data_IF_709519797623
#
_entry.id   IF_709519797623
#
_cell.length_a   1.000
_cell.length_b   1.000
_cell.length_c   1.000
_cell.angle_alpha   90.00
_cell.angle_beta   90.00
_cell.angle_gamma   90.00
#
_symmetry.space_group_name_H-M   'P 1'
#
loop_
_entity.id
_entity.type
_entity.pdbx_description
1 polymer ?
#
# COMPACT_ATOMS: atom_id res chain seq x y z
N UNK A 1 12.29 14.63 11.59
CA UNK A 1 12.26 13.57 10.39
C UNK A 1 11.25 14.58 9.63
N UNK A 2 11.79 14.73 8.52
CA UNK A 2 10.74 15.70 7.30
C UNK A 2 10.98 14.93 6.05
N UNK A 3 11.47 13.67 5.97
CA UNK A 3 11.33 13.11 4.99
C UNK A 3 10.26 11.87 4.79
N UNK A 4 9.55 11.58 3.74
CA UNK A 4 8.15 11.08 3.19
C UNK A 4 8.58 9.84 3.56
N UNK A 5 7.51 8.94 4.28
CA UNK A 5 7.99 7.09 4.19
C UNK A 5 8.74 6.88 3.42
N UNK A 6 8.54 6.81 2.00
CA UNK A 6 9.18 6.09 1.03
C UNK A 6 10.58 6.46 1.33
N UNK A 7 11.23 7.54 1.67
CA UNK A 7 12.72 8.12 1.63
C UNK A 7 13.59 7.23 2.75
N UNK A 8 12.34 7.02 3.73
CA UNK A 8 13.27 6.41 4.62
C UNK A 8 13.92 4.81 4.75
N UNK A 9 12.57 4.77 3.96
CA UNK A 9 13.21 3.02 3.63
C UNK A 9 13.66 2.67 2.56
N UNK A 10 14.18 3.32 1.88
CA UNK A 10 14.98 3.34 0.88
C UNK A 10 16.64 3.17 1.32
N UNK A 11 16.87 2.65 2.43
CA UNK A 11 18.22 2.36 2.97
C UNK A 11 18.40 1.06 3.74
N UNK A 12 16.92 0.35 3.37
CA UNK A 12 16.29 -1.26 3.95
C UNK A 12 16.50 -1.50 5.90
N UNK A 13 15.88 -2.53 5.85
CA UNK A 13 15.34 -2.17 7.35
C UNK A 13 15.58 -3.88 7.69
N UNK A 14 15.30 -3.78 8.95
CA UNK A 14 15.44 -5.35 9.88
C UNK A 14 13.71 -5.63 10.76
N UNK A 15 13.56 -6.51 10.23
CA UNK A 15 12.39 -7.34 10.34
C UNK A 15 12.50 -7.83 11.81
N UNK A 16 12.34 -7.09 12.87
CA UNK A 16 12.38 -7.51 14.81
C UNK A 16 10.46 -8.31 14.40
N UNK A 17 10.08 -9.63 15.39
CA UNK A 17 9.05 -9.86 15.92
C UNK A 17 8.51 -8.85 16.98
N UNK A 18 7.15 -8.69 17.33
CA UNK A 18 6.46 -7.86 18.11
C UNK A 18 6.82 -8.24 19.16
N UNK A 19 6.68 -9.58 19.64
CA UNK A 19 7.15 -10.39 21.27
C UNK A 19 8.00 -9.87 21.85
N UNK A 20 9.41 -10.00 20.82
CA UNK A 20 11.02 -9.44 20.96
C UNK A 20 10.71 -8.20 21.61
N UNK A 21 10.29 -7.44 21.65
CA UNK A 21 10.13 -5.51 21.22
C UNK A 21 9.32 -6.14 22.23
N UNK A 22 7.97 -6.17 22.58
CA UNK A 22 7.02 -5.91 23.80
C UNK A 22 8.15 -6.92 24.84
N UNK A 23 8.75 -7.95 25.13
CA UNK A 23 9.53 -8.34 26.15
C UNK A 23 10.60 -7.44 26.78
N UNK A 24 11.37 -6.55 25.82
CA UNK A 24 12.32 -6.09 25.93
C UNK A 24 11.83 -4.38 26.92
N UNK A 25 10.46 -4.66 26.26
CA UNK A 25 10.04 -2.84 26.86
C UNK A 25 9.37 -3.39 28.41
N UNK A 26 9.14 -4.93 28.63
CA UNK A 26 8.38 -5.34 29.90
C UNK A 26 9.91 -5.81 30.96
N UNK A 27 10.87 -5.31 30.48
CA UNK A 27 12.15 -5.63 31.17
C UNK A 27 12.98 -4.51 31.81
N UNK A 28 12.07 -3.65 31.76
CA UNK A 28 12.27 -2.27 32.48
C UNK A 28 12.70 -1.04 31.73
N UNK A 29 13.02 -0.33 30.70
CA UNK A 29 13.52 0.76 31.08
C UNK A 29 12.26 1.71 30.47
N UNK A 30 12.49 3.03 31.21
CA UNK A 30 12.30 4.05 30.51
C UNK A 30 12.46 4.47 28.83
N UNK A 31 11.09 4.67 28.17
CA UNK A 31 11.52 5.11 26.60
C UNK A 31 12.39 6.09 26.73
N UNK A 32 13.82 6.23 26.50
CA UNK A 32 14.38 7.83 26.67
C UNK A 32 14.48 8.31 24.89
N UNK A 33 14.28 7.11 24.15
CA UNK A 33 14.67 8.13 22.71
C UNK A 33 13.57 8.21 21.76
N UNK A 34 13.55 9.03 21.16
CA UNK A 34 12.25 9.09 19.78
C UNK A 34 12.31 8.04 18.75
N UNK A 35 13.27 7.29 18.83
CA UNK A 35 13.00 5.37 17.97
C UNK A 35 12.63 4.78 19.03
N UNK A 36 12.98 4.75 20.50
CA UNK A 36 12.17 3.77 21.03
C UNK A 36 10.67 4.13 21.15
N UNK A 37 10.09 5.33 21.59
CA UNK A 37 9.06 5.84 21.32
C UNK A 37 8.18 5.03 20.29
N UNK A 38 9.21 5.45 19.07
CA UNK A 38 7.96 4.98 17.58
C UNK A 38 7.95 3.37 17.49
N UNK A 39 9.21 2.99 18.45
CA UNK A 39 8.97 0.97 18.41
C UNK A 39 7.37 0.90 19.21
N UNK A 40 7.32 1.93 20.42
CA UNK A 40 6.70 1.86 21.31
C UNK A 40 5.16 1.64 20.60
N UNK A 41 5.00 2.54 19.91
CA UNK A 41 3.79 2.93 18.53
C UNK A 41 3.49 1.76 17.81
N UNK A 42 4.56 1.34 17.21
CA UNK A 42 4.23 0.26 15.98
C UNK A 42 3.98 -0.84 16.44
N UNK A 43 4.49 -1.16 17.95
CA UNK A 43 4.14 -2.50 18.81
C UNK A 43 2.74 -2.51 18.91
N UNK A 44 2.03 -1.24 19.76
CA UNK A 44 0.49 -0.68 19.64
C UNK A 44 -0.66 -0.76 19.03
N UNK A 45 -0.17 -0.06 17.81
CA UNK A 45 -1.04 -0.21 16.53
C UNK A 45 -1.45 -1.49 16.54
N UNK A 46 -2.80 -1.37 16.07
CA UNK A 46 -3.43 -2.79 15.40
C UNK A 46 -3.24 -3.45 14.50
N UNK A 47 -2.68 -4.90 14.49
CA UNK A 47 -1.97 -5.62 13.37
C UNK A 47 -2.73 -6.34 12.57
N UNK A 48 -4.35 -6.32 13.11
CA UNK A 48 -4.96 -6.82 11.94
C UNK A 48 -6.50 -5.69 12.79
N UNK A 49 -7.81 -5.54 11.66
CA UNK A 49 -9.27 -5.44 12.23
C UNK A 49 -9.49 -6.10 12.97
N UNK A 50 -9.57 -5.34 14.64
CA UNK A 50 -11.04 -5.71 15.67
C UNK A 50 -11.35 -4.42 16.12
N UNK A 51 -12.74 -5.39 16.41
CA UNK A 51 -13.71 -5.21 17.13
C UNK A 51 -12.81 -4.67 18.86
N UNK A 52 -13.50 -3.21 18.89
CA UNK A 52 -13.22 -2.84 20.28
C UNK A 52 -14.33 -2.14 20.88
N UNK A 53 -14.37 -2.43 21.98
CA UNK A 53 -15.38 -1.56 22.58
C UNK A 53 -14.77 -0.39 23.28
N UNK A 54 -15.17 1.20 23.18
CA UNK A 54 -14.53 2.48 23.68
C UNK A 54 -15.50 3.50 24.18
N UNK A 55 -15.51 3.74 25.17
CA UNK A 55 -16.82 4.38 25.84
C UNK A 55 -18.23 4.13 25.62
N UNK A 56 -18.07 2.93 25.78
CA UNK A 56 -19.35 2.10 25.57
C UNK A 56 -20.21 1.79 23.75
N UNK A 57 -19.33 2.65 22.76
CA UNK A 57 -19.27 2.43 21.49
C UNK A 57 -18.41 0.63 21.12
N UNK A 58 -19.18 0.45 19.99
CA UNK A 58 -18.49 -0.42 19.00
C UNK A 58 -17.64 0.08 17.98
N UNK A 59 -16.37 0.03 17.59
CA UNK A 59 -15.94 0.68 17.00
C UNK A 59 -14.77 -0.18 16.17
N UNK A 60 -14.94 -0.87 15.18
CA UNK A 60 -13.79 -1.35 14.08
C UNK A 60 -12.53 -0.44 14.02
N UNK A 61 -11.41 -1.14 14.95
CA UNK A 61 -10.25 -0.43 15.15
C UNK A 61 -9.10 -1.05 14.20
N UNK A 62 -9.17 -0.54 12.78
CA UNK A 62 -8.19 -1.09 11.63
C UNK A 62 -7.01 -1.42 12.41
N UNK A 63 -6.16 -2.34 10.93
CA UNK A 63 -4.76 -2.72 10.67
C UNK A 63 -4.09 -1.01 10.86
N UNK A 64 -3.10 -1.25 11.34
CA UNK A 64 -2.38 0.57 11.74
C UNK A 64 -3.28 1.27 12.65
N UNK A 65 -4.19 1.22 13.32
CA UNK A 65 -5.02 2.74 14.11
C UNK A 65 -4.73 1.59 15.45
N UNK A 66 -4.79 2.71 16.42
CA UNK A 66 -4.77 2.90 17.69
C UNK A 66 -6.17 3.77 18.54
N UNK A 67 -6.77 3.49 19.48
CA UNK A 67 -7.35 3.85 20.17
C UNK A 67 -6.54 4.22 21.44
N UNK A 68 -5.90 4.36 21.53
CA UNK A 68 -5.19 5.03 22.57
C UNK A 68 -5.46 6.33 22.60
N UNK A 69 -5.46 6.96 24.00
CA UNK A 69 -5.49 8.43 24.27
C UNK A 69 -4.20 8.44 24.53
N UNK A 70 -3.89 10.26 24.44
CA UNK A 70 -3.10 11.04 24.94
C UNK A 70 -2.42 10.58 26.48
N UNK A 71 -3.40 10.37 27.23
CA UNK A 71 -2.58 9.75 28.64
C UNK A 71 -2.69 8.48 28.90
N UNK A 72 -2.97 7.13 28.27
CA UNK A 72 -2.50 5.99 27.46
C UNK A 72 -1.34 5.98 27.05
N UNK A 73 -0.86 7.05 26.27
CA UNK A 73 0.59 7.26 25.56
C UNK A 73 1.64 8.30 26.67
N UNK A 74 1.22 8.62 27.05
CA UNK A 74 2.26 9.34 28.39
C UNK A 74 2.40 8.39 29.47
N UNK A 75 1.56 7.49 29.72
CA UNK A 75 2.02 6.07 30.71
C UNK A 75 2.92 5.43 29.88
N UNK A 76 2.26 4.84 28.91
CA UNK A 76 3.27 3.99 27.79
C UNK A 76 4.53 4.41 27.80
N UNK A 77 4.76 5.57 27.44
CA UNK A 77 6.35 6.01 26.99
C UNK A 77 7.23 6.95 28.65
N UNK A 78 6.36 6.36 29.31
CA UNK A 78 6.96 7.58 30.62
C UNK A 78 6.95 9.07 30.36
N UNK A 79 6.28 9.41 29.98
CA UNK A 79 7.00 10.96 28.90
C UNK A 79 5.53 12.22 29.77
N UNK A 80 6.14 13.04 30.06
CA UNK A 80 5.58 14.21 30.40
C UNK A 80 4.59 14.47 29.13
N UNK A 81 2.92 14.85 29.58
CA UNK A 81 2.18 15.45 28.51
C UNK A 81 2.94 15.98 27.10
N UNK A 82 3.35 17.27 27.67
CA UNK A 82 4.22 18.01 26.47
C UNK A 82 4.62 17.26 25.65
N UNK A 83 6.14 16.48 26.15
CA UNK A 83 6.82 15.84 25.28
C UNK A 83 5.93 14.83 24.79
N UNK A 84 5.15 13.92 25.25
CA UNK A 84 3.85 13.03 24.39
C UNK A 84 3.37 14.03 23.02
N UNK A 85 2.88 15.02 23.19
CA UNK A 85 2.65 15.45 22.71
C UNK A 85 3.50 16.26 21.32
N UNK A 86 4.38 16.64 21.97
CA UNK A 86 5.56 17.00 20.73
C UNK A 86 5.83 16.47 19.90
N UNK A 87 5.70 15.04 20.65
CA UNK A 87 5.64 13.90 19.43
C UNK A 87 4.95 12.95 18.28
N UNK A 88 3.85 13.02 18.92
CA UNK A 88 3.06 13.05 17.91
C UNK A 88 2.77 13.79 17.13
N UNK A 89 2.76 15.51 17.21
CA UNK A 89 2.82 16.86 16.61
C UNK A 89 4.09 16.49 15.10
N UNK A 90 5.15 15.98 15.97
CA UNK A 90 6.23 15.79 15.10
C UNK A 90 6.09 14.66 13.87
N UNK A 91 5.54 13.99 14.18
CA UNK A 91 4.80 12.57 13.46
C UNK A 91 3.77 13.21 12.47
N UNK A 92 2.38 13.65 12.69
CA UNK A 92 1.81 14.30 11.95
C UNK A 92 2.20 15.05 10.79
N UNK A 93 3.22 15.90 11.52
CA UNK A 93 3.69 17.24 10.41
C UNK A 93 4.69 16.38 9.49
N UNK A 94 5.36 15.34 9.93
CA UNK A 94 6.01 14.86 9.01
C UNK A 94 5.44 13.53 7.87
N UNK A 95 4.12 13.53 8.45
CA UNK A 95 3.12 12.34 7.52
C UNK A 95 3.10 11.00 7.97
N UNK A 96 3.87 10.40 9.02
CA UNK A 96 4.25 9.30 9.42
C UNK A 96 3.09 8.73 10.26
N UNK A 97 2.50 9.93 10.64
CA UNK A 97 1.36 9.08 11.51
C UNK A 97 -0.33 10.50 10.92
N UNK A 98 -1.44 9.69 11.07
CA UNK A 98 -2.79 11.07 11.04
C UNK A 98 -3.52 10.70 12.05
N UNK A 99 -4.26 11.43 12.18
CA UNK A 99 -5.90 11.37 13.28
C UNK A 99 -6.97 10.71 12.29
N UNK A 100 -8.01 9.80 12.85
CA UNK A 100 -9.09 9.57 12.05
C UNK A 100 -10.10 9.67 12.37
N UNK A 101 -10.83 9.88 12.10
CA UNK A 101 -12.13 10.90 12.66
C UNK A 101 -13.10 9.01 12.35
N UNK A 102 -13.78 8.77 13.75
CA UNK A 102 -14.86 7.46 13.83
C UNK A 102 -15.99 8.08 13.72
N UNK A 103 -16.96 7.40 13.00
CA UNK A 103 -18.61 7.79 12.79
C UNK A 103 -19.00 8.15 14.69
N UNK A 104 -18.15 7.08 15.56
CA UNK A 104 -18.57 7.31 17.11
C UNK A 104 -18.19 8.52 18.05
N UNK A 105 -17.29 9.57 16.97
CA UNK A 105 -17.18 10.90 17.02
C UNK A 105 -15.54 10.45 18.05
N UNK A 106 -15.40 9.01 18.05
CA UNK A 106 -13.45 8.73 18.69
C UNK A 106 -12.62 9.20 18.03
N UNK A 107 -11.67 9.88 18.23
CA UNK A 107 -10.29 10.18 17.79
C UNK A 107 -9.82 8.67 17.45
N UNK A 108 -8.90 8.69 16.70
CA UNK A 108 -7.97 7.40 16.20
C UNK A 108 -6.88 7.83 15.90
N UNK A 109 -5.83 7.21 16.30
CA UNK A 109 -4.41 7.73 15.65
C UNK A 109 -4.04 6.32 14.40
N UNK A 110 -3.58 6.73 13.40
CA UNK A 110 -2.75 5.66 12.40
C UNK A 110 -1.82 6.20 11.79
N UNK A 111 -1.15 4.86 11.86
CA UNK A 111 0.48 5.43 10.98
C UNK A 111 0.15 4.80 9.54
N UNK A 112 0.52 6.04 8.98
CA UNK A 112 0.33 5.90 7.41
C UNK A 112 1.35 4.98 7.11
N UNK A 113 0.54 4.06 5.54
CA UNK A 113 1.41 2.99 5.26
C UNK A 113 1.81 1.66 6.28
N UNK A 114 1.13 1.70 7.36
CA UNK A 114 2.01 0.67 8.19
C UNK A 114 1.79 -0.60 7.65
N UNK A 115 1.60 -1.33 6.76
CA UNK A 115 2.18 -2.37 5.85
C UNK A 115 4.05 -2.26 5.32
N UNK A 116 4.47 -1.00 5.00
CA UNK A 116 5.79 -0.63 4.84
C UNK A 116 6.58 -0.87 6.03
N UNK A 117 6.05 -0.17 7.16
CA UNK A 117 7.00 -0.39 8.43
C UNK A 117 6.59 -1.88 8.59
N UNK A 118 5.86 -2.97 8.87
CA UNK A 118 6.03 -4.38 9.48
C UNK A 118 6.53 -4.83 8.04
N UNK A 119 6.77 -4.87 6.77
CA UNK A 119 7.45 -5.41 5.83
C UNK A 119 5.99 -6.53 5.47
N UNK A 120 4.57 -6.24 6.10
CA UNK A 120 3.71 -6.51 4.90
C UNK A 120 3.79 -5.84 3.85
N UNK A 121 4.13 -6.25 2.95
CA UNK A 121 4.03 -5.80 1.55
C UNK A 121 1.89 -6.31 1.32
N UNK A 122 1.54 -5.03 0.92
CA UNK A 122 -0.26 -5.46 0.51
C UNK A 122 0.10 -6.70 0.00
N UNK A 123 -1.26 -8.16 0.06
CA UNK A 123 -0.93 -9.08 0.35
C UNK A 123 -1.65 -8.89 -1.53
N UNK A 124 -1.65 -7.70 -1.82
CA UNK A 124 -1.91 -6.99 -3.26
C UNK A 124 -0.14 -6.93 -4.08
N UNK A 125 0.25 -7.84 -4.46
CA UNK A 125 1.70 -7.82 -5.31
C UNK A 125 2.70 -7.92 -5.20
N UNK A 126 2.52 -9.38 -4.26
CA UNK A 126 4.35 -9.94 -3.62
C UNK A 126 4.27 -11.43 -4.36
N UNK A 127 3.59 -11.57 -5.11
CA UNK A 127 4.33 -12.83 -6.08
C UNK A 127 4.65 -12.98 -7.29
N UNK A 128 4.61 -11.37 -7.84
CA UNK A 128 4.55 -10.88 -9.20
C UNK A 128 5.61 -9.97 -9.52
N UNK A 129 6.28 -8.95 -8.73
CA UNK A 129 6.67 -7.32 -8.39
C UNK A 129 7.13 -7.15 -9.55
N UNK A 130 7.85 -8.09 -10.55
CA UNK A 130 8.79 -7.32 -11.81
C UNK A 130 7.77 -7.95 -13.15
N UNK A 131 6.68 -8.67 -12.79
CA UNK A 131 5.64 -8.81 -14.09
C UNK A 131 4.65 -8.47 -13.95
N UNK A 132 3.97 -7.87 -12.63
CA UNK A 132 2.94 -7.45 -12.49
C UNK A 132 2.26 -6.45 -12.85
N UNK A 133 3.52 -5.05 -12.41
CA UNK A 133 3.44 -3.75 -13.03
C UNK A 133 3.45 -3.62 -14.28
N UNK A 134 3.97 -4.43 -15.18
CA UNK A 134 3.45 -4.13 -16.44
C UNK A 134 2.32 -4.74 -16.99
N UNK A 135 2.03 -5.59 -16.81
CA UNK A 135 0.76 -6.42 -16.68
C UNK A 135 -0.02 -5.92 -16.61
N UNK A 136 -0.75 -5.30 -15.28
CA UNK A 136 -1.88 -4.37 -14.44
C UNK A 136 -1.93 -2.50 -15.77
N UNK A 137 -0.35 -2.54 -15.90
CA UNK A 137 -0.65 -0.88 -16.99
C UNK A 137 -0.85 -1.20 -17.95
N UNK A 138 -0.65 -2.30 -18.33
CA UNK A 138 -1.50 -3.07 -20.03
C UNK A 138 -2.91 -3.61 -19.57
N UNK A 139 -3.42 -3.65 -18.68
CA UNK A 139 -4.83 -4.22 -18.11
C UNK A 139 -5.68 -3.17 -18.08
N UNK A 140 -5.20 -2.28 -17.24
CA UNK A 140 -6.31 -0.83 -17.49
C UNK A 140 -6.01 -0.04 -18.49
N UNK A 141 -4.67 0.09 -18.83
CA UNK A 141 -4.66 1.60 -20.28
C UNK A 141 -5.63 0.64 -21.55
N UNK A 142 -5.49 -0.95 -21.65
CA UNK A 142 -6.15 -1.10 -22.76
C UNK A 142 -7.52 -1.13 -22.74
N UNK A 143 -8.31 -1.66 -21.27
CA UNK A 143 -9.60 -1.52 -21.63
C UNK A 143 -10.30 -0.01 -21.45
N UNK A 144 -8.85 0.85 -20.90
CA UNK A 144 -9.62 1.94 -21.35
C UNK A 144 -9.44 2.99 -22.27
N UNK A 145 -8.57 2.62 -23.41
CA UNK A 145 -8.47 3.01 -24.57
C UNK A 145 -9.81 2.32 -25.63
N UNK A 146 -9.49 0.82 -25.46
CA UNK A 146 -10.32 0.13 -26.36
C UNK A 146 -11.97 -0.13 -25.95
N UNK A 147 -12.40 0.37 -24.32
CA UNK A 147 -13.91 0.48 -24.39
C UNK A 147 -14.04 -1.15 -24.28
N UNK A 148 -13.45 -1.69 -24.08
CA UNK A 148 -13.81 -3.56 -24.12
C UNK A 148 -14.06 -4.20 -22.70
N UNK A 149 -15.07 -4.97 -22.32
CA UNK A 149 -14.83 -5.59 -21.02
C UNK A 149 -13.73 -6.18 -20.68
N UNK A 150 -13.20 -6.17 -19.67
CA UNK A 150 -12.54 -7.33 -18.60
C UNK A 150 -12.39 -8.17 -18.81
N UNK A 151 -12.54 -9.12 -19.60
CA UNK A 151 -12.63 -10.64 -19.53
C UNK A 151 -11.52 -11.36 -19.73
N UNK A 152 -11.78 -12.69 -19.21
CA UNK A 152 -10.63 -13.44 -19.83
C UNK A 152 -9.07 -13.19 -18.86
N UNK A 153 -9.01 -12.49 -17.81
CA UNK A 153 -7.85 -11.99 -17.08
C UNK A 153 -6.83 -13.56 -17.19
N UNK A 154 -6.57 -14.19 -17.13
CA UNK A 154 -6.45 -15.51 -16.12
C UNK A 154 -5.36 -15.89 -17.85
N UNK A 155 -5.85 -15.99 -18.96
CA UNK A 155 -5.54 -16.19 -20.74
C UNK A 155 -4.87 -14.86 -20.69
N UNK A 156 -5.29 -13.95 -20.75
CA UNK A 156 -4.16 -12.79 -20.73
C UNK A 156 -2.91 -12.50 -20.29
N UNK A 157 -2.90 -12.82 -18.83
CA UNK A 157 -1.96 -12.88 -18.16
C UNK A 157 -0.79 -14.15 -18.35
N UNK A 158 -1.53 -14.94 -19.25
CA UNK A 158 -0.44 -16.17 -19.54
C UNK A 158 -0.02 -15.42 -20.89
N UNK A 159 -0.35 -14.87 -21.74
CA UNK A 159 0.22 -14.83 -23.10
C UNK A 159 1.36 -13.05 -22.81
N UNK A 160 0.65 -12.36 -21.48
CA UNK A 160 1.97 -11.68 -21.37
C UNK A 160 2.81 -11.97 -20.73
N UNK A 161 2.85 -13.28 -20.13
CA UNK A 161 4.31 -14.12 -19.67
C UNK A 161 4.88 -13.93 -20.64
N UNK A 162 4.04 -14.77 -21.92
CA UNK A 162 5.33 -14.82 -22.91
C UNK A 162 6.10 -13.93 -23.73
N UNK A 163 5.63 -12.75 -23.86
CA UNK A 163 6.52 -11.60 -24.45
C UNK A 163 7.28 -11.40 -23.52
N UNK A 164 8.23 -10.30 -24.48
CA UNK A 164 9.89 -10.17 -24.19
C UNK A 164 9.60 -8.78 -23.46
N UNK A 165 10.37 -8.21 -22.96
CA UNK A 165 10.76 -6.99 -22.66
C UNK A 165 9.94 -5.78 -23.38
N UNK A 166 10.89 -6.22 -24.71
CA UNK A 166 10.68 -4.85 -25.74
C UNK A 166 9.34 -5.11 -26.42
N UNK A 167 8.57 -6.09 -26.61
CA UNK A 167 7.35 -6.35 -26.83
C UNK A 167 6.21 -6.26 -26.38
N UNK A 168 6.41 -6.07 -24.53
CA UNK A 168 5.55 -5.64 -23.35
C UNK A 168 5.56 -4.10 -23.51
N UNK A 169 6.79 -3.71 -23.85
CA UNK A 169 6.69 -2.08 -24.46
C UNK A 169 5.88 -1.54 -25.47
N UNK A 170 5.93 -2.16 -26.91
CA UNK A 170 5.38 -2.15 -28.02
C UNK A 170 4.00 -2.45 -27.49
N UNK A 171 3.78 -3.81 -27.09
CA UNK A 171 2.10 -3.64 -26.39
C UNK A 171 1.53 -2.60 -25.84
N UNK A 172 2.34 -1.88 -25.04
CA UNK A 172 1.42 -0.54 -24.26
C UNK A 172 1.35 0.82 -25.46
N UNK A 173 2.61 0.93 -26.05
CA UNK A 173 2.66 2.17 -26.54
C UNK A 173 1.88 2.10 -27.63
N UNK A 174 1.87 0.94 -28.61
CA UNK A 174 0.82 1.11 -29.60
C UNK A 174 -0.72 0.58 -29.69
N UNK A 175 -1.23 0.68 -28.58
CA UNK A 175 -2.90 0.45 -27.99
C UNK A 175 -3.41 1.21 -28.81
N UNK A 176 -2.99 2.63 -28.94
CA UNK A 176 -3.84 4.05 -29.26
C UNK A 176 -3.99 3.45 -30.87
N UNK A 177 -2.32 3.33 -31.49
CA UNK A 177 -2.50 3.42 -32.78
C UNK A 177 -3.48 1.96 -33.51
N UNK A 178 -3.41 0.78 -32.53
CA UNK A 178 -3.96 -0.01 -33.03
C UNK A 178 -5.38 -0.16 -33.30
N UNK A 179 -6.17 0.66 -31.84
CA UNK A 179 -7.31 1.04 -31.76
C UNK A 179 -7.70 2.25 -32.97
N UNK A 180 -7.06 2.95 -32.94
CA UNK A 180 -7.60 4.37 -34.09
C UNK A 180 -7.65 3.28 -35.71
N UNK A 181 -6.94 2.78 -35.77
CA UNK A 181 -6.90 2.06 -37.45
C UNK A 181 -7.80 0.76 -37.68
N UNK A 182 -8.75 0.76 -36.17
CA UNK A 182 -9.53 -0.04 -36.34
C UNK A 182 -10.78 0.04 -37.11
N UNK A 183 -11.40 -0.15 -38.89
CA UNK A 183 -12.44 0.14 -39.22
C UNK A 183 -13.99 0.14 -39.01
N UNK A 184 -13.98 -0.91 -38.36
CA UNK A 184 -15.30 -1.33 -37.17
C UNK A 184 -14.85 -2.13 -35.88
N UNK A 185 -15.43 -0.77 -34.58
CA UNK A 185 -14.92 -1.35 -33.59
C UNK A 185 -15.30 -2.73 -33.07
N UNK A 186 -16.27 -3.71 -33.40
CA UNK A 186 -16.59 -4.56 -33.56
C UNK A 186 -15.68 -5.96 -33.55
N UNK A 187 -14.62 -5.47 -34.38
CA UNK A 187 -13.72 -6.17 -34.90
C UNK A 187 -12.11 -6.06 -33.86
N UNK A 188 -12.66 -4.77 -32.96
CA UNK A 188 -11.42 -4.99 -32.45
C UNK A 188 -11.17 -6.08 -30.96
N UNK A 189 -9.80 -6.27 -30.80
CA UNK A 189 -9.77 -7.78 -30.19
C UNK A 189 -9.56 -8.11 -28.59
N UNK A 190 -10.44 -8.42 -28.09
CA UNK A 190 -10.04 -8.67 -27.07
C UNK A 190 -8.61 -8.85 -26.20
N UNK A 191 -8.09 -8.15 -25.30
CA UNK A 191 -7.03 -8.00 -24.41
C UNK A 191 -5.95 -9.24 -24.71
N UNK A 192 -6.91 -10.56 -24.34
CA UNK A 192 -5.96 -11.52 -24.65
C UNK A 192 -5.35 -11.80 -26.05
N UNK A 193 -6.29 -11.32 -26.87
CA UNK A 193 -6.09 -11.67 -28.67
C UNK A 193 -5.14 -11.12 -29.07
N UNK A 194 -4.98 -9.83 -28.92
CA UNK A 194 -4.23 -8.92 -28.83
C UNK A 194 -2.99 -8.88 -28.53
N UNK A 195 -2.90 -9.39 -27.49
CA UNK A 195 -1.39 -10.42 -27.21
C UNK A 195 -1.16 -10.87 -27.64
N UNK A 196 -1.65 -12.72 -27.69
CA UNK A 196 -1.33 -13.96 -28.72
C UNK A 196 -1.15 -13.25 -30.23
N UNK A 197 -1.66 -12.85 -30.95
CA UNK A 197 -1.65 -12.34 -32.05
C UNK A 197 -0.29 -11.37 -32.48
N UNK A 198 -0.10 -10.60 -31.34
CA UNK A 198 0.89 -9.85 -31.47
C UNK A 198 0.51 -8.92 -31.96
N UNK A 199 -0.83 -8.20 -31.93
CA UNK A 199 -1.15 -7.24 -32.68
C UNK A 199 -0.83 -5.62 -32.73
N UNK A 200 -0.34 -5.70 -31.59
CA UNK A 200 0.78 -4.39 -31.36
C UNK A 200 2.23 -3.89 -32.48
N UNK A 201 2.39 -5.16 -33.45
CA UNK A 201 3.38 -5.60 -34.46
C UNK A 201 2.38 -5.29 -35.86
N UNK A 202 1.35 -4.94 -35.53
CA UNK A 202 0.59 -4.43 -37.05
C UNK A 202 1.16 -3.56 -38.23
N UNK A 203 1.35 -3.31 -39.43
CA UNK A 203 1.83 -2.49 -39.95
C UNK A 203 0.23 -2.05 -40.59
N UNK A 204 0.11 -0.68 -40.11
CA UNK A 204 -0.43 0.25 -41.14
C UNK A 204 -0.22 1.16 -41.93
N UNK A 205 -1.04 0.61 -42.93
CA UNK A 205 -0.65 2.13 -44.11
C UNK A 205 -2.12 2.77 -44.49
N UNK A 206 -1.60 4.23 -44.23
CA UNK A 206 -2.40 5.34 -44.16
C UNK A 206 -2.87 5.43 -45.65
#
# INVERSE_FOLDING_TARGET
MNAPTETILKKGYILIPKSMIEDFFKTGSQTEGYLEAWIQVLTRVNYSDTEVCVQGNRIVCRRGETVYTYKQWEKTLGWSRYRTRRFFETLFKSGIMEVVENPAGITLLRVTDYDLWTGHKKAATTRDSHATEGFANFWDLYHRVTQKDKINIARARKEWKKLTVTEKKLALENIEEYYTHQKDIRFCKQAATYLEDKAFLNEYEF
#
